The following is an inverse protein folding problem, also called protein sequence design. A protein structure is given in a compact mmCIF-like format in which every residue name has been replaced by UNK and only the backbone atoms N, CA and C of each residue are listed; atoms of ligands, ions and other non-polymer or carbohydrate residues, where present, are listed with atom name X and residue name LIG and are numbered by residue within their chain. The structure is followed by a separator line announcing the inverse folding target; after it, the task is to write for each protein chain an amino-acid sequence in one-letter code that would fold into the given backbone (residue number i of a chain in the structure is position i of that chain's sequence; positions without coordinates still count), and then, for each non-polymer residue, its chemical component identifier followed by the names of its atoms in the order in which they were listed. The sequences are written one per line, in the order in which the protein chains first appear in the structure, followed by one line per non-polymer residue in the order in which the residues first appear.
data_IF_566755199037
#
_entry.id   IF_566755199037
#
_cell.length_a   1.000
_cell.length_b   1.000
_cell.length_c   1.000
_cell.angle_alpha   90.00
_cell.angle_beta   90.00
_cell.angle_gamma   90.00
#
_symmetry.space_group_name_H-M   'P 1'
#
loop_
_entity.id
_entity.type
_entity.pdbx_description
1 polymer ?
#
# COMPACT_ATOMS: atom_id res chain seq x y z
N UNK A 1 -24.91 23.15 -30.38
CA UNK A 1 -23.04 23.02 -29.98
C UNK A 1 -23.55 21.81 -28.90
N UNK A 2 -22.72 20.83 -29.52
CA UNK A 2 -22.73 19.42 -28.29
C UNK A 2 -21.27 19.64 -27.99
N UNK A 3 -21.20 19.54 -26.49
CA UNK A 3 -20.35 19.26 -25.55
C UNK A 3 -19.66 17.63 -25.43
N UNK A 4 -18.59 17.54 -25.60
CA UNK A 4 -18.16 16.66 -25.85
C UNK A 4 -18.12 15.49 -24.01
N UNK A 5 -18.71 14.63 -24.08
CA UNK A 5 -18.72 13.58 -22.88
C UNK A 5 -17.30 12.93 -22.90
N UNK A 6 -17.01 13.69 -21.82
CA UNK A 6 -15.39 13.27 -21.28
C UNK A 6 -15.51 11.95 -20.45
N UNK A 7 -16.22 10.87 -20.52
CA UNK A 7 -16.04 9.76 -19.73
C UNK A 7 -15.62 8.49 -20.97
N UNK A 8 -14.29 8.44 -20.72
CA UNK A 8 -13.51 7.06 -21.35
C UNK A 8 -12.06 7.66 -20.80
N UNK A 9 -11.70 7.30 -19.55
CA UNK A 9 -10.58 7.16 -18.67
C UNK A 9 -9.93 5.77 -18.95
N UNK A 10 -8.80 5.52 -19.57
CA UNK A 10 -8.76 4.45 -20.18
C UNK A 10 -8.95 3.04 -19.31
N UNK A 11 -9.56 1.86 -19.53
CA UNK A 11 -10.48 0.80 -19.00
C UNK A 11 -9.63 -0.19 -18.01
N UNK A 12 -7.82 -0.07 -18.40
CA UNK A 12 -7.39 -0.93 -17.54
C UNK A 12 -7.86 -0.96 -16.01
N UNK A 13 -8.14 -2.51 -15.99
CA UNK A 13 -9.14 -2.84 -14.41
C UNK A 13 -7.97 -2.36 -12.91
N UNK A 14 -8.16 -1.77 -12.77
CA UNK A 14 -7.55 -1.31 -11.36
C UNK A 14 -7.49 -2.36 -10.26
N UNK A 15 -6.60 -3.14 -10.19
CA UNK A 15 -6.78 -4.09 -9.31
C UNK A 15 -6.86 -3.42 -7.73
N UNK A 16 -8.37 -4.28 -7.30
CA UNK A 16 -8.85 -3.98 -6.09
C UNK A 16 -8.44 -5.39 -5.29
N UNK A 17 -8.22 -4.75 -4.25
CA UNK A 17 -7.62 -5.74 -2.66
C UNK A 17 -8.88 -5.45 -1.49
N UNK A 18 -9.04 -6.36 -0.72
CA UNK A 18 -9.85 -5.69 1.06
C UNK A 18 -8.44 -5.19 1.49
N UNK A 19 -8.56 -4.26 2.50
CA UNK A 19 -7.85 -4.36 3.65
C UNK A 19 -7.27 -5.10 4.22
N UNK A 20 -8.24 -5.91 4.84
CA UNK A 20 -7.88 -6.90 5.43
C UNK A 20 -6.38 -7.81 4.45
N UNK A 21 -6.92 -7.98 3.44
CA UNK A 21 -5.51 -9.12 2.94
C UNK A 21 -4.69 -8.25 2.04
N UNK A 22 -4.58 -6.50 2.26
CA UNK A 22 -3.63 -6.00 1.96
C UNK A 22 -2.69 -5.87 3.30
N UNK A 23 -3.28 -5.64 4.31
CA UNK A 23 -2.69 -5.55 5.91
C UNK A 23 -2.30 -7.19 6.55
N UNK A 24 -2.73 -7.89 5.32
CA UNK A 24 -2.32 -9.44 6.12
C UNK A 24 -2.46 -9.56 7.14
N UNK A 25 -3.65 -9.43 7.81
CA UNK A 25 -4.14 -10.00 9.33
C UNK A 25 -3.56 -8.96 10.39
N UNK A 26 -2.58 -7.82 9.57
CA UNK A 26 -1.92 -6.86 10.41
C UNK A 26 -2.49 -5.55 10.52
N UNK A 27 -2.40 -4.48 11.41
CA UNK A 27 -3.00 -3.15 11.18
C UNK A 27 -2.53 -2.15 10.69
N UNK A 28 -1.04 -2.30 10.51
CA UNK A 28 -0.40 -1.46 9.13
C UNK A 28 0.58 -2.32 8.68
N UNK A 29 0.94 -1.40 7.86
CA UNK A 29 2.00 -2.23 6.18
C UNK A 29 2.77 -0.72 5.71
N UNK A 30 4.12 -1.44 6.44
CA UNK A 30 5.06 -0.71 5.35
C UNK A 30 5.04 -0.76 3.74
N UNK A 31 5.15 0.10 2.99
CA UNK A 31 5.34 0.38 1.68
C UNK A 31 5.99 0.91 1.11
N UNK A 32 7.40 -0.20 0.65
CA UNK A 32 8.58 0.76 -0.25
C UNK A 32 8.22 1.46 -1.31
N UNK A 33 8.26 2.70 -1.56
CA UNK A 33 8.05 3.28 -3.34
C UNK A 33 8.84 4.21 -3.37
N UNK A 34 10.05 3.49 -3.89
CA UNK A 34 11.09 4.13 -4.37
C UNK A 34 12.00 4.44 -2.98
N UNK A 35 12.43 6.11 -2.80
CA UNK A 35 13.47 6.08 -1.81
C UNK A 35 12.72 6.56 -0.65
N UNK A 36 11.14 6.36 -0.31
CA UNK A 36 10.29 6.52 0.51
C UNK A 36 9.32 5.70 0.98
N UNK A 37 9.17 5.25 2.05
CA UNK A 37 8.07 4.43 3.18
C UNK A 37 7.21 5.00 3.46
N UNK A 38 5.85 4.51 2.86
CA UNK A 38 4.77 4.85 3.02
C UNK A 38 4.14 3.52 3.78
N UNK A 39 3.77 4.58 5.17
CA UNK A 39 3.04 3.22 6.03
C UNK A 39 1.62 3.37 5.85
N UNK A 40 1.01 2.38 5.36
CA UNK A 40 -0.50 2.29 5.22
C UNK A 40 -0.93 1.72 6.87
N UNK A 41 -1.88 2.62 7.60
CA UNK A 41 -2.92 1.87 8.92
C UNK A 41 -4.21 2.47 8.81
N UNK A 42 -4.44 1.45 9.53
CA UNK A 42 -6.08 1.33 10.02
C UNK A 42 -6.07 2.14 10.94
N UNK A 43 -7.24 3.15 10.82
CA UNK A 43 -7.54 4.12 12.05
C UNK A 43 -8.76 2.96 13.10
N UNK A 44 -8.75 3.77 14.50
CA UNK A 44 -9.55 2.74 14.81
C UNK A 44 -11.38 3.29 14.58
N UNK A 45 -11.21 4.35 13.53
CA UNK A 45 -12.46 4.38 12.94
C UNK A 45 -12.87 3.83 11.71
N UNK A 46 -12.13 2.57 11.66
CA UNK A 46 -11.74 1.87 10.07
C UNK A 46 -11.39 2.64 9.48
N UNK A 47 -10.83 3.92 9.06
CA UNK A 47 -10.15 4.85 8.00
C UNK A 47 -9.09 4.30 7.60
N UNK A 48 -8.44 4.09 6.62
CA UNK A 48 -7.29 3.90 5.88
C UNK A 48 -6.32 5.09 5.70
N UNK A 49 -5.26 5.38 6.31
CA UNK A 49 -4.58 6.45 6.30
C UNK A 49 -3.02 5.84 5.79
N UNK A 50 -2.27 6.98 4.80
CA UNK A 50 -1.58 6.48 4.09
C UNK A 50 -0.33 7.46 4.57
N UNK A 51 0.59 7.54 5.34
CA UNK A 51 1.38 8.29 5.41
C UNK A 51 2.44 8.11 4.53
N UNK A 52 3.11 9.09 4.74
CA UNK A 52 4.92 9.30 3.89
C UNK A 52 5.68 9.49 4.68
N UNK A 53 6.63 8.63 5.37
CA UNK A 53 7.73 8.46 6.04
C UNK A 53 9.05 8.90 4.98
N UNK A 54 9.76 9.97 5.01
CA UNK A 54 11.48 9.93 4.90
C UNK A 54 11.80 8.18 5.18
N UNK A 55 12.34 7.41 3.84
CA UNK A 55 12.91 6.09 3.95
C UNK A 55 13.52 6.45 5.07
N UNK A 56 13.81 6.03 6.54
CA UNK A 56 14.80 5.98 7.45
C UNK A 56 15.39 4.42 7.18
N UNK A 57 16.63 4.59 7.42
CA UNK A 57 17.48 3.38 7.50
C UNK A 57 16.69 1.94 7.04
N UNK A 58 16.17 1.60 5.95
CA UNK A 58 15.30 0.21 6.15
C UNK A 58 16.33 -0.57 6.87
N UNK A 59 15.77 -1.07 7.64
CA UNK A 59 16.64 -2.50 8.40
C UNK A 59 16.09 -3.32 7.63
N UNK A 60 17.38 -4.01 7.22
CA UNK A 60 17.64 -4.91 5.99
C UNK A 60 16.68 -6.22 6.88
N UNK A 61 15.07 -6.74 6.57
CA UNK A 61 14.58 -7.26 7.00
C UNK A 61 14.87 -8.84 7.03
N UNK A 62 15.01 -9.33 7.89
CA UNK A 62 16.11 -10.94 7.90
C UNK A 62 15.84 -11.58 7.23
N UNK A 63 16.58 -11.76 7.13
CA UNK A 63 17.23 -13.10 5.80
C UNK A 63 16.25 -14.07 6.44
N UNK A 64 14.99 -14.11 7.19
CA UNK A 64 14.99 -15.43 7.69
C UNK A 64 14.34 -16.70 6.70
N UNK A 65 15.25 -17.33 6.87
CA UNK A 65 15.32 -18.25 5.82
C UNK A 65 16.64 -19.62 5.79
N UNK A 66 17.02 -19.16 7.29
CA UNK A 66 18.15 -20.51 8.00
C UNK A 66 16.70 -21.96 7.98
N UNK A 67 16.94 -22.78 7.78
CA UNK A 67 16.21 -23.90 8.30
C UNK A 67 17.23 -24.66 8.96
N UNK A 68 17.02 -24.79 10.59
CA UNK A 68 17.84 -25.77 11.13
C UNK A 68 18.14 -26.91 10.08
N UNK A 69 19.19 -26.89 10.52
CA UNK A 69 19.87 -28.63 10.09
C UNK A 69 20.48 -28.64 11.03
#
# INVERSE_FOLDING_TARGET
MAEPDRSKGDGAPLRSVTSEALLAGERELAIHHGPAEYRLRVTRAGKLILTKAPAGPVPAFGRTGDPAL
#
